data_IF_013351399202
#
_entry.id   IF_013351399202
#
_cell.length_a   1.000
_cell.length_b   1.000
_cell.length_c   1.000
_cell.angle_alpha   90.00
_cell.angle_beta   90.00
_cell.angle_gamma   90.00
#
_symmetry.space_group_name_H-M   'P 1'
#
loop_
_entity.id
_entity.type
_entity.pdbx_description
1 polymer ?
#
# COMPACT_ATOMS: atom_id res chain seq x y z
N UNK A 1 -16.07 5.48 7.14
CA UNK A 1 -15.71 5.42 6.12
C UNK A 1 -13.77 5.37 6.63
N UNK A 2 -13.00 4.21 6.18
CA UNK A 2 -11.39 4.06 6.04
C UNK A 2 -10.71 5.65 5.51
N UNK A 3 -9.72 5.28 6.13
CA UNK A 3 -8.63 6.07 5.33
C UNK A 3 -8.37 5.67 3.91
N UNK A 4 -8.26 4.53 3.19
CA UNK A 4 -7.92 3.31 2.67
C UNK A 4 -8.80 3.70 1.34
N UNK A 5 -10.48 3.90 1.57
CA UNK A 5 -11.02 4.00 0.72
C UNK A 5 -11.67 5.28 0.26
N UNK A 6 -10.63 6.47 0.93
CA UNK A 6 -10.75 7.41 0.33
C UNK A 6 -9.49 8.21 -0.36
N UNK A 7 -8.29 7.06 -1.09
CA UNK A 7 -7.40 7.05 -1.40
C UNK A 7 -7.69 6.36 -3.10
N UNK A 8 -8.24 7.13 -3.91
CA UNK A 8 -8.41 6.50 -5.49
C UNK A 8 -7.12 7.07 -6.01
N UNK A 9 -6.63 7.94 -5.53
CA UNK A 9 -4.81 8.16 -6.51
C UNK A 9 -3.98 8.56 -5.96
N UNK A 10 -2.66 9.02 -6.08
CA UNK A 10 -1.38 9.19 -5.43
C UNK A 10 -2.15 11.01 -5.02
N UNK A 11 -2.29 11.75 -5.27
CA UNK A 11 -2.61 13.23 -5.38
C UNK A 11 -3.36 12.87 -3.56
N UNK A 12 -4.27 11.62 -3.58
CA UNK A 12 -4.88 11.30 -2.19
C UNK A 12 -3.76 10.96 -1.35
N UNK A 13 -3.17 10.38 -1.14
CA UNK A 13 -2.79 9.99 -0.65
C UNK A 13 -1.30 10.90 -0.54
N UNK A 14 -1.02 11.59 -1.20
CA UNK A 14 -0.45 13.46 -0.71
C UNK A 14 -1.08 14.13 0.39
N UNK A 15 -1.93 14.27 0.31
CA UNK A 15 -3.12 15.17 0.84
C UNK A 15 -3.39 14.62 2.79
N UNK A 16 -2.46 13.23 2.68
CA UNK A 16 -2.65 12.92 4.26
C UNK A 16 -1.21 13.43 4.87
N UNK A 17 -1.86 13.71 6.06
CA UNK A 17 -0.66 14.35 7.48
C UNK A 17 0.01 12.88 7.67
N UNK A 18 1.53 13.07 7.96
CA UNK A 18 2.11 12.22 8.31
C UNK A 18 1.72 10.71 9.31
N UNK A 19 0.81 11.44 10.50
CA UNK A 19 0.93 10.73 11.65
C UNK A 19 -0.80 9.74 10.54
N UNK A 20 -1.09 10.02 10.25
CA UNK A 20 -2.27 9.41 9.55
C UNK A 20 -1.61 8.35 8.71
N UNK A 21 -0.37 8.02 8.28
CA UNK A 21 -0.05 6.84 7.34
C UNK A 21 0.12 5.76 7.98
N UNK A 22 0.31 5.61 9.11
CA UNK A 22 0.60 4.64 10.05
C UNK A 22 -0.81 3.87 10.03
N UNK A 23 -1.96 4.58 10.18
CA UNK A 23 -3.45 3.88 10.51
C UNK A 23 -3.54 3.59 9.30
N UNK A 24 -2.98 4.58 7.86
CA UNK A 24 -3.27 3.58 6.47
C UNK A 24 -2.53 2.41 5.95
N UNK A 25 -1.52 2.14 7.09
CA UNK A 25 -0.80 1.27 6.79
C UNK A 25 -1.64 -0.16 7.56
N UNK A 26 -2.28 -0.11 8.51
CA UNK A 26 -3.15 -0.69 9.67
C UNK A 26 -4.39 -1.12 7.89
N UNK A 27 -4.86 -0.31 7.93
CA UNK A 27 -6.08 -0.56 7.32
C UNK A 27 -5.63 -1.46 6.06
N UNK A 28 -4.39 -1.20 5.04
CA UNK A 28 -4.43 -1.92 3.90
C UNK A 28 -3.58 -3.63 4.33
N UNK A 29 -3.12 -3.68 5.35
CA UNK A 29 -2.55 -4.84 6.05
C UNK A 29 -4.19 -5.66 6.37
N UNK A 30 -4.94 -5.10 6.69
CA UNK A 30 -6.08 -5.78 7.12
C UNK A 30 -7.10 -5.97 5.25
N UNK A 31 -6.57 -5.28 4.90
CA UNK A 31 -7.61 -5.74 3.59
C UNK A 31 -7.16 -6.51 2.63
N UNK A 32 -5.30 -6.55 2.83
CA UNK A 32 -4.50 -7.67 2.33
C UNK A 32 -4.94 -9.30 2.71
N UNK A 33 -4.82 -8.98 4.47
CA UNK A 33 -5.19 -10.18 5.18
C UNK A 33 -6.77 -10.88 4.98
N UNK A 34 -7.99 -9.88 4.60
CA UNK A 34 -9.00 -9.95 4.39
C UNK A 34 -9.30 -10.48 2.90
N UNK A 35 -8.49 -10.28 1.66
CA UNK A 35 -8.53 -10.77 -0.01
C UNK A 35 -7.46 -12.41 0.36
N UNK A 36 -6.09 -12.34 0.89
CA UNK A 36 -5.89 -12.91 0.71
C UNK A 36 -6.11 -14.18 1.47
N UNK A 37 -6.32 -14.34 2.81
CA UNK A 37 -7.12 -15.09 3.59
C UNK A 37 -8.44 -16.36 2.86
N UNK A 38 -9.19 -16.12 2.04
CA UNK A 38 -9.78 -16.78 0.89
C UNK A 38 -9.39 -17.52 -0.33
N UNK A 39 -8.33 -17.37 -0.32
CA UNK A 39 -7.27 -17.99 -1.75
C UNK A 39 -6.04 -18.35 -1.44
N UNK A 40 -6.09 -17.89 -0.50
CA UNK A 40 -4.32 -18.75 -0.24
C UNK A 40 -3.02 -17.63 -1.15
N UNK A 41 -1.62 -17.71 -0.61
CA UNK A 41 -1.07 -16.85 -1.39
C UNK A 41 0.31 -16.32 -0.61
N UNK A 42 1.49 -15.69 -1.12
CA UNK A 42 2.49 -14.73 -0.17
C UNK A 42 1.89 -13.63 0.76
N UNK A 43 1.43 -14.47 1.61
CA UNK A 43 0.59 -12.98 2.54
C UNK A 43 1.52 -12.66 3.33
N UNK A 44 3.05 -13.59 3.85
CA UNK A 44 3.98 -12.52 4.68
C UNK A 44 4.82 -11.33 4.00
N UNK A 45 5.65 -11.71 2.76
CA UNK A 45 5.84 -10.72 1.50
C UNK A 45 5.60 -9.62 1.52
N UNK A 46 3.95 -9.51 1.19
CA UNK A 46 3.13 -8.30 0.99
C UNK A 46 3.00 -7.52 2.44
N UNK A 47 2.41 -8.13 3.11
CA UNK A 47 2.61 -7.89 4.53
C UNK A 47 3.69 -6.72 4.85
N UNK A 48 4.96 -7.11 4.54
CA UNK A 48 6.38 -6.22 4.95
C UNK A 48 6.74 -5.35 3.99
N UNK A 49 5.83 -5.07 2.73
CA UNK A 49 6.23 -3.85 2.11
C UNK A 49 5.05 -3.20 1.95
N UNK A 50 4.40 -2.97 2.87
CA UNK A 50 2.89 -1.72 3.04
C UNK A 50 3.62 -0.53 3.53
N UNK A 51 4.34 0.05 4.39
CA UNK A 51 5.43 1.48 4.46
C UNK A 51 6.00 1.70 3.24
N UNK A 52 6.77 0.76 2.57
CA UNK A 52 8.05 0.60 1.78
C UNK A 52 7.02 1.75 0.70
N UNK A 53 5.89 0.85 0.14
CA UNK A 53 5.34 1.13 -1.19
C UNK A 53 4.84 2.29 -0.62
N UNK A 54 3.53 2.84 0.61
CA UNK A 54 3.15 4.57 0.78
C UNK A 54 4.46 5.23 0.54
N UNK A 55 5.69 4.75 1.13
CA UNK A 55 6.67 6.02 1.32
C UNK A 55 7.14 5.85 -0.36
N UNK A 56 7.29 4.76 -0.92
CA UNK A 56 6.94 5.07 -2.25
C UNK A 56 6.48 5.81 -3.48
N UNK A 57 5.34 5.95 -3.05
CA UNK A 57 4.54 6.53 -3.71
C UNK A 57 4.18 7.95 -3.04
N UNK A 58 4.54 8.26 -2.11
CA UNK A 58 4.55 9.54 -1.49
C UNK A 58 5.93 10.39 -2.40
N UNK A 59 6.70 9.91 -2.31
CA UNK A 59 8.44 10.78 -2.91
C UNK A 59 8.13 10.47 -4.13
N UNK A 60 8.04 9.52 -5.14
CA UNK A 60 7.85 9.01 -6.73
C UNK A 60 6.52 9.25 -7.28
N UNK A 61 7.00 10.01 -8.45
CA UNK A 61 5.74 9.82 -9.31
C UNK A 61 5.42 8.49 -10.46
N UNK A 62 4.87 8.05 -10.13
CA UNK A 62 4.81 6.65 -11.17
C UNK A 62 4.00 6.36 -12.14
N UNK A 63 3.65 7.96 -12.17
CA UNK A 63 3.09 8.02 -13.73
C UNK A 63 3.82 8.64 -14.88
N UNK A 64 5.27 8.42 -14.24
CA UNK A 64 6.45 9.13 -15.33
C UNK A 64 7.18 8.67 -14.82
N UNK A 65 7.89 7.35 -13.72
CA UNK A 65 8.52 6.68 -13.45
C UNK A 65 7.99 5.22 -13.59
N UNK A 66 8.96 4.42 -13.49
CA UNK A 66 8.49 2.61 -13.53
C UNK A 66 8.83 2.29 -11.78
N UNK A 67 8.20 1.50 -11.29
CA UNK A 67 8.79 1.03 -10.02
C UNK A 67 8.89 -0.62 -10.62
N UNK A 68 9.59 -1.24 -10.12
CA UNK A 68 10.16 -2.62 -10.41
C UNK A 68 10.21 -3.31 -8.99
N UNK A 69 9.41 -4.54 -8.62
CA UNK A 69 9.80 -5.15 -7.94
C UNK A 69 10.36 -6.37 -8.16
N UNK A 70 11.28 -6.92 -7.81
CA UNK A 70 12.22 -7.86 -7.78
C UNK A 70 11.97 -9.49 -7.56
N UNK A 71 11.80 -10.66 -7.94
CA UNK A 71 10.77 -11.51 -7.24
C UNK A 71 9.43 -11.69 -7.47
N UNK A 72 8.83 -12.11 -7.78
CA UNK A 72 7.17 -11.21 -7.24
C UNK A 72 6.37 -12.48 -6.61
N UNK A 73 6.59 -12.14 -5.66
CA UNK A 73 5.77 -12.63 -4.25
C UNK A 73 5.19 -11.71 -3.31
N UNK A 74 5.95 -10.04 -3.87
CA UNK A 74 4.96 -8.69 -3.14
C UNK A 74 4.82 -7.86 -4.34
N UNK A 75 3.61 -7.71 -4.34
CA UNK A 75 2.61 -7.09 -5.29
C UNK A 75 1.56 -6.18 -5.02
#
# INVERSE_FOLDING_TARGET
>A
MGLLEKINSREDLLKLHPDDLTKLAGEIREEIIRVVSGVGGHLASNLGVVELTIALHRVFNFTRSRLIWDVSHQT
#
